data_IF_216935855609
#
_entry.id   IF_216935855609
#
_cell.length_a   1.000
_cell.length_b   1.000
_cell.length_c   1.000
_cell.angle_alpha   90.00
_cell.angle_beta   90.00
_cell.angle_gamma   90.00
#
_symmetry.space_group_name_H-M   'P 1'
#
loop_
_entity.id
_entity.type
_entity.pdbx_description
1 polymer ?
#
# COMPACT_ATOMS: atom_id res chain seq x y z
N UNK A 1 -43.06 41.28 -24.77
CA UNK A 1 -42.15 41.90 -23.87
C UNK A 1 -42.95 42.48 -22.44
N UNK A 2 -42.25 41.97 -21.24
CA UNK A 2 -42.65 41.55 -20.06
C UNK A 2 -43.08 40.12 -19.31
N UNK A 3 -41.92 39.80 -19.32
CA UNK A 3 -42.07 38.60 -18.09
C UNK A 3 -41.33 39.11 -16.49
N UNK A 4 -41.58 39.18 -15.78
CA UNK A 4 -41.34 39.47 -14.28
C UNK A 4 -40.37 38.61 -13.29
N UNK A 5 -39.71 39.45 -12.85
CA UNK A 5 -38.80 38.72 -12.32
C UNK A 5 -39.29 38.49 -10.60
N UNK A 6 -39.03 37.40 -10.35
CA UNK A 6 -39.15 36.41 -9.09
C UNK A 6 -37.77 36.53 -8.38
N UNK A 7 -37.22 36.99 -7.24
CA UNK A 7 -36.37 37.20 -6.26
C UNK A 7 -35.95 35.98 -5.65
N UNK A 8 -34.64 35.64 -5.52
CA UNK A 8 -34.21 34.01 -5.40
C UNK A 8 -33.97 34.27 -3.66
N UNK A 9 -34.76 33.42 -3.05
CA UNK A 9 -33.97 33.08 -1.59
C UNK A 9 -32.97 32.42 -1.28
N UNK A 10 -31.75 32.56 -1.02
CA UNK A 10 -30.50 32.24 -0.10
C UNK A 10 -30.82 30.62 -0.49
N UNK A 11 -29.62 29.66 -0.71
CA UNK A 11 -29.14 28.60 -0.52
C UNK A 11 -28.06 28.71 0.38
N UNK A 12 -27.38 27.76 1.74
CA UNK A 12 -27.89 25.98 1.42
C UNK A 12 -27.87 25.58 2.39
N UNK A 13 -28.79 24.40 2.28
CA UNK A 13 -28.26 22.37 3.54
C UNK A 13 -28.27 21.96 2.68
N UNK A 14 -27.27 21.42 1.79
CA UNK A 14 -26.85 20.23 1.49
C UNK A 14 -27.26 19.08 2.25
N UNK A 15 -28.10 18.22 2.13
CA UNK A 15 -28.47 17.08 2.50
C UNK A 15 -28.33 16.26 1.38
N UNK A 16 -26.77 16.00 1.00
CA UNK A 16 -26.36 15.31 -0.64
C UNK A 16 -27.50 14.23 -0.84
N UNK A 17 -28.14 14.05 -0.94
CA UNK A 17 -28.97 12.28 -1.69
C UNK A 17 -27.94 11.10 -1.99
N UNK A 18 -27.67 10.61 -1.48
CA UNK A 18 -27.08 9.31 -1.49
C UNK A 18 -27.88 8.29 -2.35
N UNK A 19 -27.54 8.21 -3.25
CA UNK A 19 -28.91 7.09 -4.57
C UNK A 19 -28.67 5.70 -4.01
N UNK A 20 -29.39 5.30 -3.15
CA UNK A 20 -29.41 3.90 -2.98
C UNK A 20 -28.82 3.00 -4.16
N UNK A 21 -28.34 1.51 -3.97
CA UNK A 21 -28.21 0.48 -4.83
C UNK A 21 -26.72 0.76 -5.74
N UNK A 22 -26.01 0.53 -5.17
CA UNK A 22 -24.95 -0.28 -6.36
C UNK A 22 -24.59 -1.86 -5.56
N UNK A 23 -24.89 -2.82 -6.60
CA UNK A 23 -24.41 -4.10 -6.46
C UNK A 23 -23.21 -4.72 -7.69
N UNK A 24 -21.93 -3.42 -7.37
CA UNK A 24 -21.15 -3.74 -8.30
C UNK A 24 -20.08 -3.64 -7.95
N UNK A 25 -18.77 -4.11 -8.25
CA UNK A 25 -17.87 -3.88 -7.38
C UNK A 25 -16.67 -2.45 -7.43
N UNK A 26 -16.96 -2.29 -6.17
CA UNK A 26 -17.20 -0.60 -5.96
C UNK A 26 -15.30 -0.26 -6.21
N UNK A 27 -14.79 -0.14 -7.03
CA UNK A 27 -13.56 0.40 -7.00
C UNK A 27 -13.22 1.74 -6.28
N UNK A 28 -12.29 1.23 -5.13
CA UNK A 28 -12.02 2.20 -4.01
C UNK A 28 -11.46 2.88 -4.42
N UNK A 29 -12.08 4.26 -4.13
CA UNK A 29 -11.38 5.73 -3.96
C UNK A 29 -10.41 6.00 -2.81
N UNK A 30 -8.95 5.53 -3.00
CA UNK A 30 -7.88 5.30 -1.81
C UNK A 30 -6.75 5.69 -2.35
N UNK A 31 -5.87 6.27 -1.59
CA UNK A 31 -4.16 6.68 -1.70
C UNK A 31 -3.38 6.39 -0.40
N UNK A 32 -2.43 5.79 -0.50
CA UNK A 32 -1.41 5.71 0.27
C UNK A 32 0.30 5.89 -0.43
N UNK A 33 0.63 6.93 0.72
CA UNK A 33 2.38 6.85 0.54
C UNK A 33 2.99 7.41 1.46
N UNK A 34 4.55 6.43 0.80
CA UNK A 34 5.77 6.94 1.82
C UNK A 34 6.55 5.94 1.59
N UNK A 35 7.16 5.76 2.96
CA UNK A 35 8.74 4.50 2.58
C UNK A 35 8.63 4.32 4.02
N UNK A 36 9.61 3.26 3.58
CA UNK A 36 9.98 3.01 5.07
C UNK A 36 11.37 2.01 5.28
N UNK A 37 12.07 1.68 6.57
CA UNK A 37 12.63 0.61 6.50
C UNK A 37 11.70 -0.35 7.20
N UNK A 38 12.44 -1.65 7.51
CA UNK A 38 12.25 -2.87 8.59
C UNK A 38 13.35 -3.31 8.75
N UNK A 39 13.82 -3.20 10.20
CA UNK A 39 14.97 -4.62 10.57
C UNK A 39 14.75 -5.99 11.03
N UNK A 40 15.63 -6.88 10.71
CA UNK A 40 15.94 -8.00 11.65
C UNK A 40 16.43 -8.02 12.86
N UNK A 41 15.47 -8.86 13.81
CA UNK A 41 14.66 -9.72 13.53
C UNK A 41 13.12 -9.02 13.51
N UNK A 42 12.76 -9.16 12.51
CA UNK A 42 11.46 -8.53 11.83
C UNK A 42 10.67 -8.11 13.11
N UNK A 43 9.43 -7.30 13.07
CA UNK A 43 8.54 -6.68 14.39
C UNK A 43 9.34 -6.24 16.01
N UNK A 44 10.64 -5.80 15.42
CA UNK A 44 10.67 -5.25 16.81
C UNK A 44 11.05 -3.60 16.11
N UNK A 45 10.94 -2.58 17.20
CA UNK A 45 11.18 -1.21 17.06
C UNK A 45 12.52 -1.09 16.62
N UNK A 46 13.14 -1.52 16.83
CA UNK A 46 14.87 -1.11 17.09
C UNK A 46 15.83 -1.65 15.73
N UNK A 47 16.65 -0.54 15.27
CA UNK A 47 16.96 -0.70 14.10
C UNK A 47 18.51 -0.55 14.36
N UNK A 48 18.88 -1.86 13.30
CA UNK A 48 20.14 -2.29 13.06
C UNK A 48 21.21 -1.29 12.23
N UNK A 49 22.69 -1.27 12.61
CA UNK A 49 23.57 -0.76 12.25
C UNK A 49 23.14 -0.65 10.68
N UNK A 50 23.63 0.73 9.98
CA UNK A 50 23.80 0.14 8.22
C UNK A 50 24.37 -1.13 7.66
N UNK A 51 25.42 -0.71 8.34
CA UNK A 51 26.72 -1.87 8.34
C UNK A 51 26.83 -3.90 7.89
N UNK A 52 25.83 -3.54 9.22
CA UNK A 52 25.02 -4.90 9.16
C UNK A 52 24.64 -5.53 8.04
N UNK A 53 23.71 -4.55 7.28
CA UNK A 53 22.63 -5.16 6.06
C UNK A 53 21.66 -5.76 6.30
N UNK A 54 21.46 -6.20 7.58
CA UNK A 54 20.60 -6.88 8.18
C UNK A 54 18.98 -5.81 8.24
N UNK A 55 18.68 -5.21 7.10
CA UNK A 55 17.33 -4.37 6.74
C UNK A 55 16.91 -4.11 5.36
N UNK A 56 15.89 -4.06 5.58
CA UNK A 56 15.02 -3.58 4.16
C UNK A 56 14.51 -2.06 3.72
N UNK A 57 14.38 -1.73 3.00
CA UNK A 57 13.93 -0.53 2.64
C UNK A 57 13.25 -0.73 1.68
N UNK A 58 12.23 0.64 1.71
CA UNK A 58 11.16 0.86 0.55
C UNK A 58 10.21 2.22 0.27
N UNK A 59 10.07 2.37 -0.99
CA UNK A 59 9.01 3.32 -1.27
C UNK A 59 7.82 3.21 -1.61
N UNK A 60 7.08 3.67 -1.60
CA UNK A 60 5.21 2.98 -1.99
C UNK A 60 4.72 4.23 -2.14
N UNK A 61 3.90 4.12 -3.01
CA UNK A 61 3.03 5.04 -3.57
C UNK A 61 1.72 4.25 -4.47
N UNK A 62 0.43 4.21 -3.92
CA UNK A 62 -0.72 3.96 -4.63
C UNK A 62 -1.74 4.51 -4.81
N UNK A 63 -2.18 4.59 -5.72
CA UNK A 63 -4.04 5.23 -5.95
C UNK A 63 -4.80 4.53 -6.91
N UNK A 64 -5.97 4.27 -6.20
CA UNK A 64 -6.79 3.74 -7.07
C UNK A 64 -8.15 4.77 -6.86
N UNK A 65 -8.84 5.31 -7.96
CA UNK A 65 -9.80 5.75 -8.19
C UNK A 65 -10.54 5.79 -9.75
N UNK A 66 -11.93 4.90 -9.35
CA UNK A 66 -12.63 4.74 -10.23
C UNK A 66 -12.14 3.44 -10.72
N UNK A 67 -12.88 3.21 -12.36
CA UNK A 67 -12.78 2.78 -13.29
C UNK A 67 -12.17 2.57 -14.40
N UNK A 68 -11.03 1.73 -15.20
CA UNK A 68 -10.28 1.92 -16.39
C UNK A 68 -11.10 1.70 -17.56
N UNK A 69 -10.98 1.64 -18.71
CA UNK A 69 -11.82 1.95 -19.61
C UNK A 69 -12.08 -0.02 -20.19
N UNK A 70 -11.84 -0.89 -19.51
CA UNK A 70 -11.89 -2.13 -19.61
C UNK A 70 -12.73 -2.73 -18.18
N UNK A 71 -13.33 -1.67 -17.35
CA UNK A 71 -14.07 -2.09 -16.16
C UNK A 71 -13.38 -2.24 -14.94
N UNK A 72 -12.07 -2.24 -15.39
CA UNK A 72 -11.28 -2.78 -14.04
C UNK A 72 -10.82 -1.69 -13.06
N UNK A 73 -10.51 -2.21 -11.99
CA UNK A 73 -10.09 -0.87 -10.94
C UNK A 73 -8.96 0.21 -11.90
N UNK A 74 -9.00 1.50 -11.77
CA UNK A 74 -7.92 2.36 -12.15
C UNK A 74 -6.64 2.47 -11.31
N UNK A 75 -6.17 1.62 -11.39
CA UNK A 75 -5.03 1.73 -10.46
C UNK A 75 -3.48 2.25 -10.90
N UNK A 76 -2.83 3.17 -10.13
CA UNK A 76 -1.76 3.76 -10.46
C UNK A 76 -0.69 3.55 -9.12
N UNK A 77 0.25 3.70 -9.23
CA UNK A 77 1.60 4.00 -8.48
C UNK A 77 3.13 3.39 -8.70
N UNK A 78 3.92 2.97 -7.74
CA UNK A 78 4.66 3.09 -7.22
C UNK A 78 5.37 1.81 -6.22
N UNK A 79 6.22 0.68 -6.43
CA UNK A 79 7.23 0.17 -5.23
C UNK A 79 8.75 -0.04 -5.67
N UNK A 80 8.95 0.31 -4.89
CA UNK A 80 10.74 0.20 -4.73
C UNK A 80 10.96 -0.56 -3.70
N UNK A 81 11.23 -1.74 -3.76
CA UNK A 81 11.92 -2.27 -2.59
C UNK A 81 13.31 -3.15 -2.68
N UNK A 82 13.89 -3.00 -1.48
CA UNK A 82 15.14 -3.61 -1.36
C UNK A 82 15.98 -4.10 -0.15
N UNK A 83 15.76 -5.47 -0.12
CA UNK A 83 16.43 -6.20 0.85
C UNK A 83 18.19 -6.80 0.72
N UNK A 84 18.40 -5.81 1.69
CA UNK A 84 20.11 -5.52 2.01
C UNK A 84 21.07 -6.59 2.34
N UNK A 85 20.18 -7.70 2.88
CA UNK A 85 20.59 -8.96 3.93
C UNK A 85 20.88 -9.73 2.27
N UNK A 86 19.84 -9.88 1.47
CA UNK A 86 20.66 -11.23 0.38
C UNK A 86 21.04 -10.22 -0.68
N UNK A 87 21.87 -10.98 -1.83
CA UNK A 87 22.42 -10.77 -2.78
C UNK A 87 22.27 -11.43 -4.04
N UNK A 88 22.05 -10.72 -4.98
CA UNK A 88 21.84 -11.42 -5.84
C UNK A 88 23.00 -10.68 -7.17
N UNK A 89 23.83 -11.90 -7.47
CA UNK A 89 25.21 -11.15 -8.46
C UNK A 89 25.83 -9.47 -7.71
N UNK A 90 26.13 -10.22 -6.03
CA UNK A 90 27.19 -8.95 -5.34
C UNK A 90 25.80 -7.94 -5.31
N UNK A 91 25.04 -7.83 -5.84
CA UNK A 91 24.35 -6.30 -4.89
C UNK A 91 23.27 -6.84 -4.19
N UNK A 92 22.84 -5.54 -3.55
CA UNK A 92 21.22 -5.86 -2.80
C UNK A 92 20.25 -6.19 -3.58
N UNK A 93 19.60 -7.22 -3.27
CA UNK A 93 17.75 -7.74 -4.32
C UNK A 93 16.90 -6.06 -4.16
N UNK A 94 17.11 -6.03 -5.52
CA UNK A 94 16.32 -4.57 -6.09
C UNK A 94 15.60 -5.07 -6.49
N UNK A 95 13.97 -4.96 -5.78
CA UNK A 95 12.71 -5.04 -6.94
C UNK A 95 11.88 -3.85 -7.14
N UNK A 96 11.40 -3.47 -8.01
CA UNK A 96 10.67 -2.07 -8.71
C UNK A 96 9.17 -3.03 -9.31
N UNK A 97 8.36 -1.76 -9.35
CA UNK A 97 6.86 -2.03 -9.70
C UNK A 97 7.05 -1.85 -10.78
N UNK A 98 6.36 -3.24 -11.84
CA UNK A 98 6.21 -2.57 -13.33
C UNK A 98 4.50 -1.94 -13.22
N UNK A 99 3.42 -2.79 -12.81
CA UNK A 99 2.49 -2.74 -12.81
C UNK A 99 1.94 -2.84 -11.13
N UNK A 100 0.96 -2.16 -11.08
CA UNK A 100 -0.33 -2.22 -9.87
C UNK A 100 -1.46 -2.63 -10.51
N UNK A 101 -2.25 -3.52 -10.08
CA UNK A 101 -2.90 -4.73 -10.55
C UNK A 101 -4.62 -4.53 -10.10
N UNK A 102 -4.76 -4.08 -8.79
CA UNK A 102 -5.68 -3.91 -7.36
C UNK A 102 -4.95 -3.15 -6.29
N UNK A 103 -6.07 -2.46 -5.64
CA UNK A 103 -6.22 -1.89 -4.76
C UNK A 103 -7.52 -2.14 -3.93
N UNK A 104 -7.23 -2.44 -2.39
CA UNK A 104 -8.95 -2.49 -1.86
C UNK A 104 -8.06 -2.10 -0.70
N UNK A 105 -9.82 -1.33 0.46
CA UNK A 105 -9.56 -0.44 1.41
C UNK A 105 -9.55 -1.96 2.22
N UNK A 106 -9.08 -1.75 3.57
CA UNK A 106 -9.55 -2.66 4.52
C UNK A 106 -9.67 -1.81 5.78
N UNK A 107 -11.05 -2.38 6.46
CA UNK A 107 -11.19 -1.29 8.01
C UNK A 107 -10.55 -2.61 8.98
N UNK A 108 -9.61 -1.84 9.67
CA UNK A 108 -8.42 -2.63 10.35
C UNK A 108 -8.14 -2.04 11.75
N UNK A 109 -8.88 -2.19 13.27
CA UNK A 109 -8.48 -1.35 13.97
C UNK A 109 -7.64 -0.93 14.45
N UNK A 110 -6.53 -1.79 14.09
CA UNK A 110 -4.84 -1.60 14.17
C UNK A 110 -4.57 -0.60 13.59
N UNK A 111 -5.20 -0.04 12.44
CA UNK A 111 -4.97 0.99 11.75
C UNK A 111 -5.59 1.86 11.24
N UNK A 112 -5.48 3.22 12.18
CA UNK A 112 -6.30 3.95 12.78
C UNK A 112 -6.62 4.79 11.47
N UNK A 113 -5.52 5.26 10.78
CA UNK A 113 -6.08 5.84 10.04
C UNK A 113 -6.47 5.68 8.17
N UNK A 114 -6.01 4.75 8.36
CA UNK A 114 -6.05 3.78 7.10
C UNK A 114 -5.21 2.33 6.54
N UNK A 115 -6.33 1.32 6.18
CA UNK A 115 -5.29 -0.12 5.58
C UNK A 115 -5.52 -0.35 4.32
N UNK A 116 -4.42 -0.70 3.33
CA UNK A 116 -4.43 -0.91 1.58
C UNK A 116 -4.21 -2.37 1.87
N UNK A 117 -4.86 -3.06 1.13
CA UNK A 117 -4.13 -4.31 0.40
C UNK A 117 -4.27 -4.33 -0.96
N UNK A 118 -2.49 -4.38 -1.63
CA UNK A 118 -2.33 -4.12 -3.00
C UNK A 118 -1.19 -4.55 -3.43
N UNK A 119 -1.31 -5.02 -4.94
CA UNK A 119 -0.17 -5.71 -5.19
C UNK A 119 -0.53 -5.69 -7.33
N UNK A 120 0.80 -6.68 -7.59
CA UNK A 120 0.66 -6.67 -8.73
C UNK A 120 1.94 -7.32 -8.94
N UNK A 121 2.68 -6.70 -9.90
CA UNK A 121 4.29 -7.29 -10.61
C UNK A 121 5.34 -6.54 -10.14
N UNK A 122 6.34 -6.90 -9.77
CA UNK A 122 7.80 -6.25 -9.63
C UNK A 122 8.81 -7.25 -10.90
N UNK A 123 9.55 -6.26 -11.22
CA UNK A 123 11.11 -6.29 -11.54
C UNK A 123 12.20 -6.65 -10.80
N UNK A 124 12.79 -7.70 -10.75
CA UNK A 124 14.01 -7.92 -10.26
C UNK A 124 15.50 -6.52 -11.13
N UNK A 125 15.58 -5.75 -10.38
CA UNK A 125 16.66 -4.64 -11.55
C UNK A 125 18.18 -5.64 -12.31
N UNK A 126 19.05 -6.51 -10.97
CA UNK A 126 20.06 -7.12 -11.82
C UNK A 126 19.91 -8.43 -12.30
N UNK A 127 18.59 -9.10 -12.78
CA UNK A 127 18.57 -10.31 -13.40
C UNK A 127 16.76 -10.04 -14.37
N UNK A 128 16.28 -8.57 -14.17
CA UNK A 128 15.08 -8.96 -14.75
C UNK A 128 13.93 -9.65 -14.32
N UNK A 129 14.18 -10.94 -13.64
CA UNK A 129 13.14 -11.72 -13.40
C UNK A 129 11.57 -10.97 -12.25
N UNK A 130 10.82 -11.63 -13.06
CA UNK A 130 9.60 -11.46 -12.09
C UNK A 130 8.75 -11.52 -10.99
N UNK A 131 8.50 -11.06 -10.28
CA UNK A 131 7.51 -11.57 -9.17
C UNK A 131 6.11 -10.83 -9.20
N UNK A 132 5.44 -11.95 -8.75
CA UNK A 132 3.83 -11.34 -8.31
C UNK A 132 3.99 -10.88 -6.97
N UNK A 133 3.31 -9.55 -5.94
CA UNK A 133 3.54 -8.91 -4.89
C UNK A 133 2.27 -8.13 -4.81
N UNK A 134 2.22 -8.92 -3.43
CA UNK A 134 0.88 -8.13 -2.73
C UNK A 134 1.42 -7.67 -1.17
N UNK A 135 0.90 -6.71 -0.70
CA UNK A 135 1.16 -5.47 0.19
C UNK A 135 0.07 -5.27 1.08
N UNK A 136 0.14 -5.64 2.42
CA UNK A 136 -0.30 -4.82 3.71
C UNK A 136 0.15 -3.76 3.88
N UNK A 137 -0.57 -2.70 4.12
CA UNK A 137 -0.11 -1.43 4.15
C UNK A 137 -0.76 -0.39 5.14
N UNK A 138 -0.44 -0.17 6.07
CA UNK A 138 -0.86 0.27 7.75
C UNK A 138 -0.34 1.61 7.80
N UNK A 139 -1.34 3.08 8.14
CA UNK A 139 -1.07 4.45 8.94
C UNK A 139 -1.74 3.87 10.09
N UNK A 140 -1.29 4.78 10.76
CA UNK A 140 -1.10 4.34 12.09
C UNK A 140 -1.15 5.52 13.32
N UNK A 141 -1.27 6.72 13.11
CA UNK A 141 -1.06 7.74 13.75
C UNK A 141 -0.56 8.68 13.37
N UNK A 142 0.01 9.80 14.04
CA UNK A 142 1.06 10.68 13.48
C UNK A 142 2.44 10.57 12.69
N UNK A 143 2.82 10.83 11.30
CA UNK A 143 3.89 10.48 11.27
C UNK A 143 5.01 10.41 11.60
N UNK A 144 6.00 9.64 12.17
CA UNK A 144 7.09 9.53 12.44
C UNK A 144 6.61 8.96 13.91
N UNK A 145 5.53 8.68 14.57
CA UNK A 145 5.35 7.62 15.57
C UNK A 145 5.53 6.00 15.77
N UNK A 146 6.08 5.78 14.69
CA UNK A 146 6.82 4.52 14.33
C UNK A 146 5.56 3.49 14.49
N UNK A 147 4.29 3.69 14.37
CA UNK A 147 3.08 2.73 14.68
C UNK A 147 2.97 2.21 13.37
N UNK A 148 2.62 2.71 12.13
CA UNK A 148 2.77 2.00 10.63
C UNK A 148 3.76 1.06 10.39
N UNK A 149 2.87 0.44 9.40
CA UNK A 149 3.35 -0.92 9.26
C UNK A 149 3.03 -1.33 7.95
N UNK A 150 3.69 -2.25 7.59
CA UNK A 150 3.97 -2.43 5.71
C UNK A 150 4.58 -4.40 5.88
N UNK A 151 3.77 -5.29 5.24
CA UNK A 151 4.36 -6.43 5.07
C UNK A 151 4.22 -6.61 3.65
N UNK A 152 4.99 -7.57 2.85
CA UNK A 152 5.16 -7.78 1.22
C UNK A 152 5.17 -9.28 1.16
N UNK A 153 4.23 -10.14 0.34
CA UNK A 153 4.08 -11.21 0.15
C UNK A 153 4.92 -11.43 -1.44
N UNK A 154 5.66 -12.21 -2.22
CA UNK A 154 6.22 -12.36 -3.27
C UNK A 154 6.38 -13.76 -3.94
N UNK A 155 5.89 -14.01 -5.33
CA UNK A 155 5.70 -15.00 -5.63
C UNK A 155 6.32 -15.03 -6.94
N UNK A 156 7.15 -15.67 -7.58
CA UNK A 156 8.31 -15.91 -8.60
C UNK A 156 8.97 -17.16 -8.68
N UNK A 157 9.84 -17.26 -10.18
CA UNK A 157 10.19 -18.21 -10.69
C UNK A 157 12.23 -18.32 -9.37
N UNK A 158 11.81 -18.95 -8.52
CA UNK A 158 13.14 -18.83 -7.50
C UNK A 158 13.14 -19.65 -6.21
N UNK A 159 13.09 -20.70 -6.84
CA UNK A 159 12.82 -21.98 -5.68
C UNK A 159 12.68 -21.92 -4.21
N UNK A 160 11.70 -21.83 -3.97
CA UNK A 160 10.95 -22.52 -3.13
C UNK A 160 9.58 -22.53 -3.05
N UNK A 161 8.61 -23.61 -3.26
CA UNK A 161 7.00 -23.31 -2.93
C UNK A 161 6.64 -22.50 -1.73
N UNK A 162 7.21 -20.98 -1.29
CA UNK A 162 6.82 -20.67 -0.17
C UNK A 162 7.64 -19.13 -0.20
N UNK A 163 6.58 -18.45 -1.22
CA UNK A 163 6.61 -16.88 -1.60
C UNK A 163 7.56 -16.33 -0.56
N UNK A 164 8.34 -15.40 -0.92
CA UNK A 164 9.24 -14.10 -0.28
C UNK A 164 8.47 -13.60 0.33
N UNK A 165 8.40 -13.99 1.99
CA UNK A 165 7.34 -13.16 2.64
C UNK A 165 8.14 -12.35 3.94
N UNK A 166 7.93 -11.43 3.98
CA UNK A 166 8.30 -10.23 5.41
C UNK A 166 7.34 -11.51 6.82
N UNK A 167 8.08 -12.22 7.03
CA UNK A 167 8.02 -13.13 8.58
C UNK A 167 7.95 -12.01 9.61
N UNK A 168 7.24 -11.15 9.31
CA UNK A 168 6.60 -10.71 10.84
C UNK A 168 5.76 -11.62 11.78
N UNK A 169 6.12 -11.08 12.84
CA UNK A 169 6.23 -11.85 14.03
C UNK A 169 4.37 -13.11 14.20
N UNK A 170 4.69 -14.16 13.25
CA UNK A 170 3.47 -14.98 13.03
C UNK A 170 1.91 -14.85 13.15
N UNK A 171 1.49 -15.66 12.45
CA UNK A 171 1.59 -16.41 11.20
C UNK A 171 1.97 -16.00 9.91
N UNK A 172 2.73 -17.24 9.20
CA UNK A 172 3.40 -16.98 7.74
C UNK A 172 2.21 -16.44 6.63
N UNK A 173 1.31 -15.91 7.02
CA UNK A 173 0.43 -15.27 5.95
C UNK A 173 0.21 -14.03 5.57
N UNK A 174 -0.08 -13.51 4.87
CA UNK A 174 -0.42 -12.29 4.40
C UNK A 174 -1.48 -12.06 5.14
N UNK A 175 -1.81 -11.08 6.23
CA UNK A 175 -2.44 -10.63 7.12
C UNK A 175 -2.18 -9.27 8.09
N UNK A 176 -3.77 -8.74 7.84
CA UNK A 176 -3.59 -7.72 8.42
C UNK A 176 -3.04 -6.99 9.82
N UNK A 177 -2.77 -8.41 10.65
CA UNK A 177 -2.25 -9.08 11.97
C UNK A 177 -1.04 -9.13 11.93
N UNK A 178 -0.37 -9.34 10.80
CA UNK A 178 0.73 -9.66 10.63
C UNK A 178 1.48 -8.52 9.82
N UNK A 179 1.62 -7.20 10.59
CA UNK A 179 2.70 -6.37 10.10
C UNK A 179 3.80 -5.70 10.85
N UNK A 180 4.72 -5.41 10.02
CA UNK A 180 5.95 -5.68 10.22
C UNK A 180 5.73 -3.68 10.86
N UNK A 181 6.05 -3.49 12.14
CA UNK A 181 6.03 -2.03 12.62
C UNK A 181 6.85 -1.22 11.47
N UNK A 182 7.11 -0.25 11.36
CA UNK A 182 8.30 -0.06 10.60
C UNK A 182 9.27 0.97 11.85
N UNK A 183 10.46 0.42 11.70
CA UNK A 183 12.45 1.28 12.40
C UNK A 183 12.51 2.74 12.30
N UNK A 184 11.96 2.80 10.49
CA UNK A 184 12.03 4.41 10.29
C UNK A 184 11.09 4.58 8.90
N UNK A 185 11.10 5.94 8.71
CA UNK A 185 10.32 6.46 8.00
C UNK A 185 8.54 5.66 8.19
N UNK A 186 7.51 6.71 7.50
CA UNK A 186 5.86 6.37 7.52
C UNK A 186 5.45 6.17 6.47
N UNK A 187 3.78 5.64 6.50
CA UNK A 187 2.75 5.44 5.95
C UNK A 187 2.05 6.69 6.32
N UNK A 188 1.35 6.97 4.94
CA UNK A 188 0.28 7.90 5.19
C UNK A 188 -1.12 8.01 4.16
N UNK A 189 -2.45 7.73 5.07
CA UNK A 189 -3.27 7.16 4.11
C UNK A 189 -3.83 8.57 3.68
N UNK A 190 -4.58 8.84 2.91
CA UNK A 190 -5.36 9.93 2.32
C UNK A 190 -6.50 9.45 1.93
N UNK A 191 -7.64 9.71 2.85
CA UNK A 191 -9.03 9.77 2.43
C UNK A 191 -9.32 10.34 1.39
N UNK A 192 -9.32 9.90 0.04
CA UNK A 192 -9.99 10.10 -1.05
C UNK A 192 -11.43 10.48 -1.26
N UNK A 193 -11.33 12.15 -0.61
CA UNK A 193 -13.27 12.21 -0.84
C UNK A 193 -13.20 12.19 -2.23
N UNK A 194 -14.50 11.08 -2.55
CA UNK A 194 -15.85 11.35 -3.36
C UNK A 194 -16.36 13.06 -3.57
#
# INVERSE_FOLDING_TARGET
MLAWACDRPESPVSQANKPLFWFGEQCPAAKMTGGGRIDAPFGGPDKNPPASHQYQTFGAHVISDGFASDGSCAVKGSLEWVDHSLRVNGSPLNLHSEQITFVEVLIEDSCKDGALHWGGRLVEKNTGEEYDFEVFDCDNGEPGARNDGFNIALSGPGESQDGYTLDCPSPPSLHPDNICTLTGGNRQYHPTHL
#
